data_IF_122486896200
#
_entry.id   IF_122486896200
#
_cell.length_a   1.000
_cell.length_b   1.000
_cell.length_c   1.000
_cell.angle_alpha   90.00
_cell.angle_beta   90.00
_cell.angle_gamma   90.00
#
_symmetry.space_group_name_H-M   'P 1'
#
loop_
_entity.id
_entity.type
_entity.pdbx_description
1 polymer ?
#
# COMPACT_ATOMS: atom_id res chain seq x y z
N UNK A 1 5.73 -17.66 -11.45
CA UNK A 1 6.89 -17.39 -10.15
C UNK A 1 8.37 -16.78 -9.88
N UNK A 2 8.81 -16.87 -11.65
CA UNK A 2 10.00 -16.92 -11.58
C UNK A 2 10.24 -15.60 -11.48
N UNK A 3 9.49 -14.19 -11.98
CA UNK A 3 9.54 -13.32 -11.85
C UNK A 3 9.78 -12.37 -10.15
N UNK A 4 9.14 -12.72 -9.33
CA UNK A 4 9.28 -12.65 -8.02
C UNK A 4 10.52 -12.95 -7.54
N UNK A 5 11.43 -13.98 -7.80
CA UNK A 5 12.65 -15.18 -7.26
C UNK A 5 13.82 -14.20 -7.78
N UNK A 6 13.28 -13.48 -8.96
CA UNK A 6 14.50 -12.90 -9.91
C UNK A 6 14.24 -11.47 -9.31
N UNK A 7 13.18 -10.59 -8.87
CA UNK A 7 13.12 -8.99 -8.27
C UNK A 7 13.95 -9.38 -6.82
N UNK A 8 13.91 -10.72 -6.59
CA UNK A 8 13.99 -10.72 -4.60
C UNK A 8 15.78 -10.75 -5.24
N UNK A 9 16.12 -11.61 -6.04
CA UNK A 9 17.60 -11.23 -6.33
C UNK A 9 18.26 -10.56 -7.35
N UNK A 10 17.50 -9.44 -7.45
CA UNK A 10 18.35 -8.29 -8.15
C UNK A 10 18.41 -7.02 -6.91
N UNK A 11 17.19 -7.45 -6.33
CA UNK A 11 16.85 -5.99 -5.42
C UNK A 11 18.13 -6.36 -3.78
N UNK A 12 18.28 -7.83 -3.98
CA UNK A 12 19.20 -8.55 -2.56
C UNK A 12 18.36 -7.98 -1.54
N UNK A 13 16.28 -8.18 -1.73
CA UNK A 13 15.67 -8.03 -0.71
C UNK A 13 14.33 -9.07 -0.64
N UNK A 14 13.78 -9.53 0.41
CA UNK A 14 12.67 -10.44 0.17
C UNK A 14 11.77 -9.81 0.38
N UNK A 15 11.36 -9.63 -1.05
CA UNK A 15 9.51 -8.38 -1.52
C UNK A 15 8.80 -9.26 -1.31
N UNK A 16 8.49 -10.53 -0.38
CA UNK A 16 7.62 -11.88 -0.38
C UNK A 16 6.77 -10.26 0.17
N UNK A 17 6.31 -9.97 1.32
CA UNK A 17 5.33 -9.22 1.53
C UNK A 17 4.39 -7.95 0.41
N UNK A 18 5.56 -7.70 -0.08
CA UNK A 18 5.05 -6.68 -1.44
C UNK A 18 4.30 -7.25 -2.23
N UNK A 19 4.73 -8.44 -2.70
CA UNK A 19 3.82 -9.05 -3.39
C UNK A 19 2.79 -9.97 -2.71
N UNK A 20 2.59 -10.30 -1.91
CA UNK A 20 1.28 -10.71 -1.11
C UNK A 20 0.40 -9.47 -1.14
N UNK A 21 0.88 -7.77 -0.74
CA UNK A 21 0.01 -7.12 -0.41
C UNK A 21 -0.49 -6.42 -1.80
N UNK A 22 -0.11 -6.55 -3.05
CA UNK A 22 -0.09 -6.31 -4.17
C UNK A 22 -0.98 -7.50 -4.98
N UNK A 23 -0.81 -8.93 -4.37
CA UNK A 23 -1.93 -9.67 -4.78
C UNK A 23 -1.20 -10.66 -5.92
N UNK A 24 -0.14 -10.09 -6.12
CA UNK A 24 1.09 -11.49 -7.25
C UNK A 24 1.05 -12.23 -6.91
N UNK A 25 1.09 -12.54 -5.50
CA UNK A 25 1.72 -13.80 -4.69
C UNK A 25 0.52 -14.09 -3.90
N UNK A 26 -0.38 -14.53 -4.89
CA UNK A 26 -1.89 -15.13 -3.97
C UNK A 26 -1.82 -16.71 -4.75
N UNK A 27 -2.83 -17.74 -4.12
CA UNK A 27 -2.97 -18.69 -4.89
C UNK A 27 -4.12 -18.40 -5.92
N UNK A 28 -3.82 -18.92 -7.15
CA UNK A 28 -5.00 -18.48 -8.38
C UNK A 28 -4.91 -19.59 -9.18
N UNK A 29 -6.48 -20.02 -9.77
CA UNK A 29 -6.29 -20.95 -10.52
C UNK A 29 -7.86 -20.50 -11.67
N UNK A 30 -6.85 -20.12 -12.44
CA UNK A 30 -8.49 -19.22 -13.69
C UNK A 30 -7.97 -19.56 -15.28
N UNK A 31 -8.92 -19.34 -15.71
CA UNK A 31 -8.64 -19.17 -16.90
C UNK A 31 -8.71 -18.18 -17.79
N UNK A 32 -7.71 -17.26 -17.87
CA UNK A 32 -7.52 -16.14 -18.47
C UNK A 32 -7.35 -16.07 -20.08
N UNK A 33 -8.40 -15.28 -20.68
CA UNK A 33 -8.19 -14.79 -22.26
C UNK A 33 -7.46 -13.23 -22.38
N UNK A 34 -6.07 -13.43 -22.52
CA UNK A 34 -5.40 -12.34 -22.74
C UNK A 34 -4.55 -12.40 -24.34
N UNK A 35 -5.39 -12.10 -25.24
CA UNK A 35 -4.61 -12.46 -26.86
C UNK A 35 -4.67 -14.16 -26.66
N UNK A 36 -4.75 -14.75 -26.39
CA UNK A 36 -4.69 -16.08 -26.02
C UNK A 36 -5.35 -16.38 -24.67
N UNK A 37 -6.59 -17.88 -24.65
CA UNK A 37 -6.81 -18.59 -23.59
C UNK A 37 -5.57 -19.36 -23.23
N UNK A 38 -5.08 -19.11 -21.51
CA UNK A 38 -4.70 -19.89 -20.86
C UNK A 38 -4.89 -20.21 -18.92
N UNK A 39 -4.75 -20.96 -19.05
CA UNK A 39 -4.69 -21.22 -17.56
C UNK A 39 -3.54 -20.67 -16.51
N UNK A 40 -3.71 -19.33 -15.72
CA UNK A 40 -3.23 -19.32 -14.45
C UNK A 40 -2.97 -20.00 -13.70
N UNK A 41 -2.34 -20.75 -13.18
CA UNK A 41 -2.27 -21.65 -11.85
C UNK A 41 -1.52 -21.15 -10.69
N UNK A 42 -1.38 -20.74 -9.98
CA UNK A 42 -0.42 -20.58 -8.52
C UNK A 42 -1.29 -21.43 -7.43
N UNK A 43 0.03 -22.71 -6.77
CA UNK A 43 -0.42 -23.32 -6.05
C UNK A 43 0.01 -22.58 -4.75
N UNK A 44 0.06 -23.09 -2.97
CA UNK A 44 0.55 -22.96 -1.96
C UNK A 44 2.14 -23.44 -2.20
N UNK A 45 1.76 -24.39 -2.74
CA UNK A 45 3.33 -24.73 -2.73
C UNK A 45 4.64 -23.96 -3.41
N UNK A 46 4.01 -23.63 -4.53
CA UNK A 46 4.83 -22.51 -5.67
C UNK A 46 5.26 -21.29 -4.68
N UNK A 47 4.05 -20.96 -3.95
CA UNK A 47 4.34 -19.53 -3.01
C UNK A 47 5.18 -20.15 -1.58
N UNK A 48 5.25 -21.12 -1.33
CA UNK A 48 6.48 -21.57 -0.21
C UNK A 48 7.37 -21.81 -0.60
N UNK A 49 7.85 -22.10 -1.97
CA UNK A 49 9.15 -22.04 -2.69
C UNK A 49 9.65 -20.60 -2.80
N UNK A 50 8.94 -19.78 -3.42
CA UNK A 50 9.58 -18.25 -3.33
C UNK A 50 9.58 -18.09 -2.16
N UNK A 51 8.88 -18.18 -0.93
CA UNK A 51 9.08 -17.67 0.31
C UNK A 51 10.43 -18.28 0.66
N UNK A 52 10.68 -19.77 0.78
CA UNK A 52 12.04 -20.40 1.04
C UNK A 52 12.84 -19.47 0.04
N UNK A 53 12.90 -19.33 -1.25
CA UNK A 53 13.91 -18.53 -2.20
C UNK A 53 14.38 -17.57 -1.61
N UNK A 54 13.44 -16.62 -0.84
CA UNK A 54 13.83 -15.22 -1.03
C UNK A 54 14.37 -15.01 0.66
N UNK A 55 13.79 -15.77 2.03
CA UNK A 55 14.43 -15.58 2.97
C UNK A 55 15.85 -15.62 2.68
N UNK A 56 16.39 -15.96 2.63
CA UNK A 56 18.21 -15.78 2.04
C UNK A 56 18.47 -14.16 2.26
N UNK A 57 17.33 -13.28 2.14
CA UNK A 57 17.75 -11.97 1.72
C UNK A 57 16.71 -11.08 2.93
N UNK A 58 17.66 -9.71 3.64
CA UNK A 58 16.88 -9.56 4.31
C UNK A 58 15.48 -8.74 3.80
N UNK A 59 14.31 -8.21 4.47
CA UNK A 59 12.91 -7.56 4.53
C UNK A 59 13.55 -6.19 4.23
N UNK A 60 12.72 -5.63 3.01
CA UNK A 60 12.77 -3.96 2.97
C UNK A 60 13.10 -3.05 4.09
N UNK A 61 13.37 -2.34 4.43
CA UNK A 61 13.62 -1.12 5.65
C UNK A 61 11.91 -0.71 6.09
N UNK A 62 10.90 -0.70 4.99
CA UNK A 62 9.63 -0.27 5.24
C UNK A 62 8.98 -1.38 5.81
N UNK A 63 7.66 -1.75 6.07
CA UNK A 63 6.67 -2.35 6.11
C UNK A 63 5.80 -2.99 5.16
N UNK A 64 5.96 -1.07 4.84
CA UNK A 64 4.54 -0.57 4.13
C UNK A 64 5.22 -0.41 2.44
N UNK A 65 6.09 -0.86 1.90
CA UNK A 65 6.71 -0.95 0.33
C UNK A 65 5.49 -0.72 -0.37
N UNK A 66 4.34 -1.04 -0.56
CA UNK A 66 2.90 -1.34 -1.28
C UNK A 66 2.20 0.17 -1.61
N UNK A 67 3.00 0.98 -0.61
CA UNK A 67 2.04 2.31 -0.59
C UNK A 67 3.34 3.28 -1.41
N UNK A 68 4.49 2.67 -1.57
CA UNK A 68 4.86 3.55 -2.57
C UNK A 68 5.03 4.15 -4.02
N UNK A 69 4.76 5.45 -4.20
CA UNK A 69 4.30 5.81 -5.07
C UNK A 69 5.38 7.08 -6.17
N UNK A 70 5.35 7.64 -7.34
CA UNK A 70 5.85 8.90 -7.73
C UNK A 70 5.59 10.01 -6.67
N UNK A 71 4.13 10.66 -5.92
CA UNK A 71 4.34 11.28 -5.06
C UNK A 71 4.94 11.08 -3.56
N UNK A 72 5.50 9.85 -3.06
CA UNK A 72 6.24 9.46 -1.89
C UNK A 72 7.58 9.15 -2.35
N UNK A 73 8.59 9.15 -3.33
CA UNK A 73 9.39 8.47 -3.14
C UNK A 73 10.52 9.64 -2.36
N UNK A 74 10.32 10.77 -2.17
CA UNK A 74 11.49 11.51 -1.25
C UNK A 74 10.95 10.75 0.40
N UNK A 75 9.76 10.36 0.36
CA UNK A 75 9.56 10.20 1.97
C UNK A 75 10.17 8.83 2.21
N UNK A 76 9.80 7.86 1.27
CA UNK A 76 10.95 6.82 1.91
C UNK A 76 12.18 6.80 1.46
N UNK A 77 12.56 7.70 0.52
CA UNK A 77 14.18 7.50 0.42
C UNK A 77 14.98 8.43 1.53
N UNK A 78 14.41 9.65 2.13
CA UNK A 78 14.72 10.48 2.90
C UNK A 78 13.90 9.55 4.29
N UNK A 79 13.67 8.96 4.48
CA UNK A 79 12.97 8.29 6.07
C UNK A 79 12.52 9.35 6.84
N UNK A 80 11.43 9.99 5.77
CA UNK A 80 11.17 10.85 6.63
C UNK A 80 9.91 10.31 7.66
N UNK A 81 9.78 10.71 9.05
CA UNK A 81 8.20 10.10 10.04
C UNK A 81 7.65 11.21 9.41
N UNK A 82 5.74 10.23 9.63
CA UNK A 82 5.49 11.31 9.71
C UNK A 82 4.83 12.28 11.03
N UNK A 83 4.54 13.22 10.06
CA UNK A 83 4.02 14.66 10.94
C UNK A 83 2.34 14.77 10.59
N UNK A 84 1.86 14.60 11.68
CA UNK A 84 0.50 14.77 11.67
C UNK A 84 -0.13 15.86 12.20
N UNK A 85 -1.16 16.43 11.48
CA UNK A 85 -2.08 17.61 12.14
C UNK A 85 -2.65 18.05 13.08
N UNK A 86 -1.99 19.12 13.89
CA UNK A 86 -2.59 19.15 15.15
C UNK A 86 -4.52 20.15 14.97
N UNK A 87 -5.80 19.36 15.15
CA UNK A 87 -6.93 19.70 14.71
C UNK A 87 -7.22 19.26 13.51
N UNK A 88 -8.52 19.49 12.87
CA UNK A 88 -9.25 19.30 11.90
C UNK A 88 -8.47 19.88 10.62
N UNK A 89 -8.11 18.62 9.75
CA UNK A 89 -7.53 19.00 8.70
C UNK A 89 -7.74 18.56 7.15
N UNK A 90 -9.10 18.20 7.57
CA UNK A 90 -9.76 18.03 6.27
C UNK A 90 -10.92 18.15 5.86
N UNK A 91 -11.35 18.48 4.46
CA UNK A 91 -12.59 18.87 4.03
C UNK A 91 -13.85 17.57 4.20
N UNK A 92 -15.10 17.51 4.81
CA UNK A 92 -15.87 16.82 5.11
C UNK A 92 -16.77 16.86 3.69
N UNK A 93 -16.95 16.20 3.01
CA UNK A 93 -18.12 15.24 1.62
C UNK A 93 -19.18 14.35 2.47
N UNK A 94 -19.92 13.97 1.17
CA UNK A 94 -21.09 12.98 1.58
C UNK A 94 -20.29 11.86 1.77
N UNK A 95 -19.47 11.31 0.64
CA UNK A 95 -18.39 9.47 0.96
C UNK A 95 -17.14 9.88 0.66
N UNK A 96 -16.82 11.14 1.26
CA UNK A 96 -15.34 11.29 1.30
C UNK A 96 -14.53 12.42 2.31
N UNK A 97 -13.78 12.32 2.75
CA UNK A 97 -13.16 13.45 2.95
C UNK A 97 -11.95 13.98 1.98
N UNK A 98 -11.45 15.12 1.92
CA UNK A 98 -10.21 15.93 1.26
C UNK A 98 -9.51 16.24 2.56
N UNK A 99 -8.38 14.96 2.46
CA UNK A 99 -7.14 15.87 3.08
C UNK A 99 -6.24 16.81 2.35
N UNK A 100 -5.76 17.33 3.51
CA UNK A 100 -4.83 18.58 3.12
C UNK A 100 -3.30 18.13 3.34
N UNK A 101 -2.60 17.55 2.44
CA UNK A 101 -1.35 16.84 2.64
C UNK A 101 -0.18 17.63 3.28
N UNK A 102 -0.06 19.00 3.26
CA UNK A 102 0.76 20.09 3.98
C UNK A 102 0.58 19.58 5.65
N UNK A 103 -0.96 19.55 6.11
CA UNK A 103 -0.82 19.32 7.64
C UNK A 103 -1.05 17.84 7.64
N UNK A 104 -0.75 16.53 7.01
CA UNK A 104 -0.34 15.25 7.10
C UNK A 104 1.36 15.39 6.39
N UNK A 105 2.04 15.96 6.72
CA UNK A 105 3.72 15.93 5.99
C UNK A 105 4.02 14.06 6.34
N UNK A 106 4.72 13.61 5.28
CA UNK A 106 4.95 12.63 5.28
C UNK A 106 4.12 11.55 5.01
N UNK A 107 2.81 11.41 5.37
CA UNK A 107 2.07 10.50 5.02
C UNK A 107 2.01 10.02 3.80
N UNK A 108 2.36 9.05 3.08
CA UNK A 108 2.16 7.67 1.94
C UNK A 108 1.58 7.71 1.77
N UNK A 109 -0.29 6.91 2.45
CA UNK A 109 -1.15 6.53 2.55
C UNK A 109 -2.34 6.97 3.29
N UNK A 110 -3.55 7.13 3.41
CA UNK A 110 -4.71 6.37 4.30
C UNK A 110 -5.35 5.37 4.15
N UNK A 111 -6.08 4.83 5.50
CA UNK A 111 -6.60 3.47 5.41
C UNK A 111 -7.56 3.42 6.02
N UNK A 112 -8.86 3.80 5.19
CA UNK A 112 -9.97 3.46 5.45
C UNK A 112 -10.61 2.35 6.43
N UNK A 113 -11.18 2.53 7.47
CA UNK A 113 -11.88 0.93 8.34
C UNK A 113 -13.11 0.96 8.58
N UNK A 114 -13.53 -0.20 8.32
CA UNK A 114 -14.67 -0.46 9.18
C UNK A 114 -14.71 -1.40 10.43
N UNK A 115 -14.72 -1.32 11.38
CA UNK A 115 -14.25 -1.96 12.57
C UNK A 115 -13.31 -1.93 12.24
N UNK A 116 -12.29 -3.36 12.49
CA UNK A 116 -11.38 -3.62 12.20
C UNK A 116 -10.23 -4.00 10.84
N UNK A 117 -11.65 -3.94 10.20
CA UNK A 117 -11.53 -4.38 8.33
C UNK A 117 -11.03 -3.43 7.90
N UNK A 118 -9.88 -2.92 7.06
CA UNK A 118 -9.27 -2.40 6.45
C UNK A 118 -10.18 -2.31 4.76
N UNK A 119 -11.29 -1.20 4.93
CA UNK A 119 -11.72 -1.56 3.55
C UNK A 119 -11.66 -0.58 2.31
N UNK A 120 -10.59 0.35 2.46
CA UNK A 120 -10.18 1.16 1.28
C UNK A 120 -8.37 1.93 1.55
N UNK A 121 -8.19 2.58 0.71
CA UNK A 121 -6.68 3.14 0.80
C UNK A 121 -6.65 3.90 -0.50
N UNK A 122 -6.00 5.30 0.05
CA UNK A 122 -5.89 6.22 -1.05
C UNK A 122 -4.49 6.61 -1.15
N UNK A 123 -3.59 6.85 -1.92
CA UNK A 123 -1.91 6.61 -1.51
C UNK A 123 -1.82 8.39 -1.56
N UNK A 124 -0.66 9.23 -1.12
CA UNK A 124 -0.76 10.19 -0.85
C UNK A 124 -0.88 10.88 -2.71
N UNK A 125 -1.42 12.16 -2.66
CA UNK A 125 -2.05 12.75 -3.88
C UNK A 125 -3.52 12.16 -4.72
N UNK A 126 -3.71 11.13 -4.13
CA UNK A 126 -4.64 10.34 -4.84
C UNK A 126 -6.25 11.57 -4.75
N UNK A 127 -6.22 11.67 -6.61
CA UNK A 127 -7.47 12.58 -6.66
C UNK A 127 -7.34 13.98 -7.05
N UNK A 128 -5.86 13.98 -6.55
CA UNK A 128 -5.32 15.70 -6.55
C UNK A 128 -4.28 15.64 -7.78
N UNK A 129 -4.45 16.38 -8.64
CA UNK A 129 -3.32 17.13 -9.68
C UNK A 129 -1.90 17.46 -9.49
N UNK A 130 -1.88 17.94 -8.11
CA UNK A 130 -0.54 18.49 -8.16
C UNK A 130 -0.37 18.07 -6.40
N UNK A 131 -0.56 17.07 -6.25
CA UNK A 131 -0.09 16.43 -4.30
C UNK A 131 -0.59 17.00 -3.56
N UNK A 132 -1.43 18.38 -3.57
CA UNK A 132 -1.74 19.37 -2.63
C UNK A 132 -2.62 18.58 -1.32
N UNK A 133 -3.61 17.92 -2.23
CA UNK A 133 -4.48 16.92 -0.96
C UNK A 133 -4.90 15.19 -1.42
N UNK A 134 -5.22 14.79 -0.51
CA UNK A 134 -5.17 13.74 -0.98
C UNK A 134 -6.95 13.22 -0.71
N UNK A 135 -7.76 12.70 -1.93
CA UNK A 135 -8.80 12.50 -1.79
C UNK A 135 -9.17 10.57 -1.01
N UNK A 136 -10.09 10.84 -0.10
CA UNK A 136 -9.90 9.76 0.90
C UNK A 136 -11.57 9.54 0.86
N UNK A 137 -11.42 8.34 0.53
CA UNK A 137 -13.41 7.55 0.64
C UNK A 137 -13.82 6.87 2.25
N UNK A 138 -14.62 7.60 2.23
CA UNK A 138 -15.56 7.20 3.77
C UNK A 138 -16.99 6.40 3.68
N UNK A 139 -17.09 5.37 2.70
CA UNK A 139 -18.32 5.19 2.69
C UNK A 139 -18.83 4.81 3.68
N UNK A 140 -20.19 4.18 3.88
CA UNK A 140 -20.82 3.81 5.24
C UNK A 140 -20.54 2.79 5.93
N UNK A 141 -20.41 2.79 7.48
CA UNK A 141 -19.46 1.86 8.19
C UNK A 141 -18.54 2.41 7.98
N UNK A 142 -17.71 3.18 7.98
CA UNK A 142 -16.71 3.53 8.12
C UNK A 142 -16.49 4.35 9.59
N UNK A 143 -15.44 3.61 10.28
CA UNK A 143 -15.59 3.70 11.90
C UNK A 143 -14.04 4.69 11.79
N UNK A 144 -13.04 4.75 10.81
CA UNK A 144 -11.51 5.46 11.38
C UNK A 144 -11.10 5.34 9.89
N UNK A 145 -10.37 6.60 10.30
CA UNK A 145 -9.46 6.37 8.52
C UNK A 145 -7.66 6.93 9.57
N UNK A 146 -6.87 6.42 8.95
CA UNK A 146 -5.56 6.18 9.22
C UNK A 146 -4.91 6.89 8.98
N UNK A 147 -4.03 7.69 8.78
CA UNK A 147 -2.54 8.45 7.98
C UNK A 147 -1.35 7.24 8.42
N UNK A 148 -0.69 6.89 7.41
CA UNK A 148 0.52 6.13 7.22
C UNK A 148 1.80 6.55 6.97
N UNK A 149 2.41 6.03 7.90
CA UNK A 149 3.88 7.06 7.39
C UNK A 149 4.41 5.74 6.78
N UNK A 150 5.77 6.15 6.71
CA UNK A 150 6.60 5.15 5.39
C UNK A 150 7.41 3.84 6.08
N UNK A 151 7.38 4.37 8.18
CA UNK A 151 7.97 3.09 8.93
C UNK A 151 6.60 2.34 9.60
N UNK A 152 5.90 2.10 8.78
CA UNK A 152 4.33 1.84 9.11
C UNK A 152 3.41 2.23 9.91
N UNK A 153 4.12 3.44 10.66
CA UNK A 153 3.29 4.33 12.07
C UNK A 153 1.99 4.61 11.31
N UNK A 154 1.21 4.51 12.53
CA UNK A 154 -0.71 4.93 11.83
C UNK A 154 -0.80 5.97 13.24
N UNK A 155 -1.69 7.15 12.37
CA UNK A 155 -2.12 7.81 12.73
C UNK A 155 -3.04 8.42 12.42
N UNK A 156 -4.50 8.36 13.77
CA UNK A 156 -5.97 8.46 13.27
C UNK A 156 -6.06 10.25 12.99
N UNK A 157 -7.07 10.15 11.93
CA UNK A 157 -7.46 11.04 10.93
C UNK A 157 -9.28 11.49 11.58
N UNK A 158 -9.91 10.53 10.92
CA UNK A 158 -11.49 10.17 11.56
C UNK A 158 -11.10 9.09 12.65
#
# INVERSE_FOLDING_TARGET
MEFIKNACDVAKLDLTDFFEKSGILAPIDLIVDDYTVGRMKITPQDIGEVKSHASKYNKPSTPVLHYLTANSVDIYRDEKPLSAAQGISYERGEDRIIIDNEKWENAVAFETYAGNKLIKVAFRGAGSSDVKNTVVHTPDGTTAVKAVGWDGTRVNVL
#
